data_IF_216050538945
#
_entry.id   IF_216050538945
#
_cell.length_a   1.000
_cell.length_b   1.000
_cell.length_c   1.000
_cell.angle_alpha   90.00
_cell.angle_beta   90.00
_cell.angle_gamma   90.00
#
_symmetry.space_group_name_H-M   'P 1'
#
loop_
_entity.id
_entity.type
_entity.pdbx_description
1 polymer ?
#
# COMPACT_ATOMS: atom_id res chain seq x y z
N UNK A 1 -7.14 -6.58 -4.63
CA UNK A 1 -7.03 -5.48 -3.94
C UNK A 1 -6.03 -5.34 -3.09
N UNK A 2 -5.64 -4.00 -2.22
CA UNK A 2 -4.24 -3.92 -1.26
C UNK A 2 -4.80 -4.27 -0.18
N UNK A 3 -4.45 -5.31 0.85
CA UNK A 3 -5.29 -5.65 2.04
C UNK A 3 -5.17 -4.25 2.94
N UNK A 4 -4.52 -3.52 2.82
CA UNK A 4 -4.40 -2.29 4.11
C UNK A 4 -5.55 -1.45 3.56
N UNK A 5 -5.89 -1.17 2.15
CA UNK A 5 -7.30 -0.75 1.66
C UNK A 5 -8.23 -1.12 2.44
N UNK A 6 -8.61 -2.17 2.40
CA UNK A 6 -9.42 -3.41 2.94
C UNK A 6 -9.94 -3.18 3.93
N UNK A 7 -8.93 -2.80 4.72
CA UNK A 7 -9.21 -3.01 6.59
C UNK A 7 -8.97 -1.72 7.22
N UNK A 8 -8.53 -0.79 6.41
CA UNK A 8 -9.04 0.86 6.59
C UNK A 8 -10.09 1.27 7.46
N UNK A 9 -9.78 2.04 8.68
CA UNK A 9 -8.68 2.44 9.36
C UNK A 9 -7.68 1.33 10.13
N UNK A 10 -7.98 0.47 10.26
CA UNK A 10 -7.45 -0.53 11.07
C UNK A 10 -5.64 -0.87 10.56
N UNK A 11 -5.09 -1.51 11.94
CA UNK A 11 -3.58 -1.48 11.71
C UNK A 11 -3.46 -3.35 11.48
N UNK A 12 -2.89 -3.18 10.89
CA UNK A 12 -2.18 -4.52 10.50
C UNK A 12 -0.63 -5.25 10.97
N UNK A 13 -0.14 -6.45 10.83
CA UNK A 13 1.03 -6.70 11.61
C UNK A 13 1.87 -7.57 9.99
N UNK A 14 2.81 -7.21 9.49
CA UNK A 14 3.38 -7.59 8.71
C UNK A 14 3.19 -9.03 8.15
N UNK A 15 3.31 -9.98 8.95
CA UNK A 15 3.12 -11.41 9.08
C UNK A 15 1.45 -11.27 8.26
N UNK A 16 0.67 -10.66 9.14
CA UNK A 16 -1.11 -10.50 8.28
C UNK A 16 -0.74 -9.95 7.38
N UNK A 17 -0.24 -9.02 6.72
CA UNK A 17 0.09 -8.18 5.14
C UNK A 17 0.46 -9.50 4.42
N UNK A 18 1.78 -9.83 4.66
CA UNK A 18 1.64 -11.36 3.81
C UNK A 18 0.99 -12.27 3.76
N UNK A 19 0.33 -12.93 4.59
CA UNK A 19 -0.62 -13.73 4.42
C UNK A 19 -2.02 -13.46 3.39
N UNK A 20 -2.43 -12.25 3.84
CA UNK A 20 -3.78 -11.72 2.76
C UNK A 20 -3.23 -11.29 1.58
N UNK A 21 -1.65 -11.11 1.52
CA UNK A 21 -1.34 -10.37 -0.12
C UNK A 21 -0.97 -11.85 -0.87
N UNK A 22 -0.04 -12.73 -0.26
CA UNK A 22 0.56 -13.88 -0.28
C UNK A 22 2.20 -13.45 -0.71
N UNK A 23 2.45 -12.13 -0.71
CA UNK A 23 3.61 -11.84 -1.24
C UNK A 23 4.35 -12.21 0.81
N UNK A 24 5.99 -12.54 0.33
CA UNK A 24 6.73 -12.80 0.74
C UNK A 24 7.14 -11.57 2.11
N UNK A 25 7.40 -12.45 3.34
CA UNK A 25 7.31 -11.19 4.79
C UNK A 25 8.53 -10.22 4.52
N UNK A 26 10.11 -10.62 3.56
CA UNK A 26 10.53 -9.89 3.48
C UNK A 26 10.70 -9.25 2.61
N UNK A 27 9.41 -9.09 1.93
CA UNK A 27 9.33 -8.08 0.74
C UNK A 27 8.47 -6.94 1.25
N UNK A 28 7.57 -7.55 1.93
CA UNK A 28 6.55 -6.88 3.07
C UNK A 28 7.09 -5.79 3.20
N UNK A 29 8.45 -6.13 4.28
CA UNK A 29 8.80 -5.56 5.29
C UNK A 29 9.72 -4.44 4.38
N UNK A 30 10.53 -5.13 3.09
CA UNK A 30 11.09 -4.01 2.33
C UNK A 30 10.55 -2.67 1.92
N UNK A 31 9.20 -3.14 1.12
CA UNK A 31 8.11 -2.41 0.73
C UNK A 31 8.10 -1.20 2.16
N UNK A 32 7.31 -1.61 2.99
CA UNK A 32 7.13 -0.60 4.21
C UNK A 32 7.92 0.25 4.78
N UNK A 33 9.08 -0.18 4.99
CA UNK A 33 10.49 0.84 5.91
C UNK A 33 11.53 1.05 5.12
N UNK A 34 11.98 0.30 3.99
CA UNK A 34 13.09 -0.16 3.75
C UNK A 34 13.95 -1.19 4.59
N UNK A 35 15.00 -1.56 3.60
CA UNK A 35 15.43 -3.07 4.07
C UNK A 35 16.99 -2.68 3.32
N UNK A 36 17.81 -1.95 3.67
CA UNK A 36 19.49 -1.54 2.83
C UNK A 36 19.23 -1.17 1.39
N UNK A 37 20.21 -1.89 0.63
CA UNK A 37 20.33 -1.22 -0.74
C UNK A 37 19.47 -2.02 -1.72
N UNK A 38 18.69 -3.16 -1.42
CA UNK A 38 17.18 -3.89 -2.31
C UNK A 38 15.95 -2.73 -1.90
N UNK A 39 15.64 -2.23 -1.14
CA UNK A 39 14.84 -0.95 -0.39
C UNK A 39 15.29 -0.07 0.00
N UNK A 40 15.38 0.99 -0.60
CA UNK A 40 15.86 2.27 -0.46
C UNK A 40 15.00 2.31 0.74
N UNK A 41 15.13 3.26 1.92
CA UNK A 41 14.06 4.04 2.79
C UNK A 41 13.39 5.20 2.18
N UNK A 42 14.08 6.12 0.93
CA UNK A 42 13.82 7.25 0.43
C UNK A 42 12.07 6.29 -0.11
N UNK A 43 12.17 5.08 -0.38
CA UNK A 43 10.97 4.87 -1.36
C UNK A 43 10.41 3.73 -0.82
N UNK A 44 10.61 3.79 0.43
CA UNK A 44 9.32 2.71 1.53
C UNK A 44 8.30 3.74 1.61
N UNK A 45 7.31 3.07 1.76
CA UNK A 45 5.72 3.00 1.69
C UNK A 45 5.52 4.42 2.87
N UNK A 46 6.26 3.98 3.96
CA UNK A 46 6.26 5.21 5.31
C UNK A 46 6.89 6.19 4.94
N UNK A 47 7.86 6.71 4.20
CA UNK A 47 8.55 7.77 4.08
C UNK A 47 7.90 8.00 2.79
N UNK A 48 6.97 7.49 2.15
CA UNK A 48 6.42 8.32 0.96
C UNK A 48 4.87 8.78 1.46
N UNK A 49 4.90 8.44 3.09
CA UNK A 49 3.75 8.63 3.61
C UNK A 49 2.22 8.09 2.99
N UNK A 50 2.65 7.11 2.53
CA UNK A 50 1.06 6.34 2.17
C UNK A 50 0.80 5.00 3.17
N UNK A 51 1.63 4.87 3.69
CA UNK A 51 1.23 4.05 4.77
C UNK A 51 2.01 4.69 6.37
N UNK A 52 1.21 4.52 7.18
CA UNK A 52 1.58 4.82 8.68
C UNK A 52 2.01 3.37 9.31
N UNK A 53 3.29 3.63 10.48
CA UNK A 53 3.68 3.20 11.22
C UNK A 53 2.97 3.26 12.57
N UNK A 54 2.46 2.13 13.27
CA UNK A 54 1.86 2.41 15.01
C UNK A 54 2.88 0.90 15.46
N UNK A 55 3.37 1.78 16.67
CA UNK A 55 4.44 1.29 17.49
C UNK A 55 3.07 0.93 18.84
N UNK A 56 3.08 -0.48 19.17
CA UNK A 56 2.50 -0.97 20.50
C UNK A 56 2.74 -1.71 21.30
N UNK A 57 2.97 -1.51 22.58
CA UNK A 57 3.68 -2.54 23.39
C UNK A 57 5.24 -3.08 23.12
N UNK A 58 5.95 -2.34 21.54
CA UNK A 58 7.18 -2.83 21.41
C UNK A 58 7.23 -3.50 19.79
N UNK A 59 5.72 -3.81 19.59
CA UNK A 59 5.65 -4.63 18.53
C UNK A 59 4.68 -3.46 17.29
N UNK A 60 5.04 -3.65 16.45
CA UNK A 60 4.87 -2.27 14.59
C UNK A 60 4.21 -2.80 13.81
N UNK A 61 3.10 -2.17 13.76
CA UNK A 61 1.60 -2.02 13.02
C UNK A 61 2.18 -1.24 11.89
N UNK A 62 1.34 -1.54 10.68
CA UNK A 62 1.17 -0.65 9.78
C UNK A 62 -0.44 -0.34 9.46
N UNK A 63 -1.00 1.08 8.57
CA UNK A 63 -2.48 0.97 8.44
C UNK A 63 -1.60 1.71 7.31
N UNK A 64 -2.95 1.87 6.58
CA UNK A 64 -2.77 2.86 5.31
C UNK A 64 -3.13 4.30 5.74
N UNK A 65 -2.29 5.14 5.10
CA UNK A 65 -3.11 6.63 5.66
C UNK A 65 -3.59 7.46 4.88
N UNK A 66 -4.39 8.31 5.74
CA UNK A 66 -5.57 8.63 4.85
C UNK A 66 -4.62 9.44 3.70
N UNK A 67 -3.67 9.84 2.86
CA UNK A 67 -2.97 9.78 1.66
C UNK A 67 -2.91 8.47 1.16
N UNK A 68 -2.39 8.03 1.31
CA UNK A 68 -2.79 6.22 0.74
C UNK A 68 -3.79 6.45 -0.05
N UNK A 69 -5.54 6.57 1.25
CA UNK A 69 -6.21 6.32 0.64
C UNK A 69 -6.91 7.06 -0.88
N UNK A 70 -6.68 8.26 -0.17
CA UNK A 70 -7.21 9.36 -1.37
C UNK A 70 -6.32 8.67 -2.87
N UNK A 71 -5.13 8.48 -2.66
CA UNK A 71 -4.26 8.37 -3.79
C UNK A 71 -4.99 6.95 -4.40
N UNK A 72 -5.09 6.10 -3.63
CA UNK A 72 -5.73 4.89 -3.97
C UNK A 72 -7.35 5.31 -4.82
N UNK A 73 -8.06 5.84 -4.17
CA UNK A 73 -10.17 5.88 -4.49
C UNK A 73 -9.40 7.15 -5.96
N UNK A 74 -7.87 7.69 -5.98
CA UNK A 74 -7.54 8.97 -7.23
C UNK A 74 -7.64 7.79 -8.18
N UNK A 75 -7.23 7.13 -8.27
CA UNK A 75 -6.35 6.03 -8.90
C UNK A 75 -7.49 5.45 -9.65
N UNK A 76 -8.71 5.07 -8.97
CA UNK A 76 -9.68 3.70 -9.41
C UNK A 76 -10.47 4.47 -10.25
N UNK A 77 -10.65 6.18 -9.99
CA UNK A 77 -11.40 7.19 -10.76
C UNK A 77 -10.82 7.58 -11.99
N UNK A 78 -9.67 7.42 -12.36
CA UNK A 78 -8.40 7.41 -14.00
C UNK A 78 -9.19 6.47 -14.61
N UNK A 79 -9.16 4.82 -13.91
CA UNK A 79 -9.95 3.79 -14.97
C UNK A 79 -11.19 3.91 -15.37
N UNK A 80 -11.25 4.59 -14.93
CA UNK A 80 -13.20 4.75 -15.32
C UNK A 80 -13.83 5.22 -16.49
N UNK A 81 -12.47 6.36 -16.82
CA UNK A 81 -12.50 7.40 -17.48
C UNK A 81 -11.64 6.99 -18.74
N UNK A 82 -10.85 6.22 -18.51
CA UNK A 82 -9.92 5.28 -19.89
C UNK A 82 -11.22 4.80 -20.89
N UNK A 83 -11.74 3.98 -20.27
CA UNK A 83 -12.92 2.87 -21.47
C UNK A 83 -13.97 3.74 -22.22
N UNK A 84 -13.82 5.07 -22.39
CA UNK A 84 -14.29 5.45 -23.07
C UNK A 84 -13.67 6.39 -24.03
N UNK A 85 -13.12 5.37 -25.50
CA UNK A 85 -12.88 5.78 -26.90
C UNK A 85 -11.86 4.86 -27.29
N UNK A 86 -12.32 3.73 -28.48
CA UNK A 86 -12.23 4.02 -29.57
C UNK A 86 -13.32 3.06 -30.10
N UNK A 87 -14.19 3.61 -30.81
CA UNK A 87 -15.24 3.14 -31.37
C UNK A 87 -14.64 3.79 -33.09
N UNK A 88 -14.13 2.82 -33.40
CA UNK A 88 -13.76 2.60 -35.01
C UNK A 88 -14.75 2.83 -36.11
N UNK A 89 -14.72 4.35 -36.64
CA UNK A 89 -16.09 4.76 -37.14
C UNK A 89 -15.17 4.53 -38.59
N UNK A 90 -15.79 3.53 -39.72
CA UNK A 90 -15.83 3.54 -40.89
C UNK A 90 -14.39 3.18 -41.58
#
# INVERSE_FOLDING_TARGET
MMHLYTIYPNISYPYDISRQTGIDSTNIIGALRGMGSRYKNSNSLVEMGVVDMVENNGVTYYKLSDRGKRLIEGMDLVKVHSTRGVGRKK
#
